data_IF_472084411614
#
_entry.id   IF_472084411614
#
_cell.length_a   1.000
_cell.length_b   1.000
_cell.length_c   1.000
_cell.angle_alpha   90.00
_cell.angle_beta   90.00
_cell.angle_gamma   90.00
#
_symmetry.space_group_name_H-M   'P 1'
#
loop_
_entity.id
_entity.type
_entity.pdbx_description
1 polymer ?
#
# COMPACT_ATOMS: atom_id res chain seq x y z
N UNK A 1 -19.75 -6.58 3.82
CA UNK A 1 -19.42 -6.04 2.35
C UNK A 1 -18.19 -5.19 3.27
N UNK A 2 -17.02 -4.95 3.33
CA UNK A 2 -16.25 -4.23 4.04
C UNK A 2 -16.40 -2.82 3.04
N UNK A 3 -16.46 -1.40 3.16
CA UNK A 3 -16.36 -0.42 2.25
C UNK A 3 -14.85 0.05 3.22
N UNK A 4 -13.98 0.54 2.74
CA UNK A 4 -12.65 0.83 3.34
C UNK A 4 -13.10 2.61 3.35
N UNK A 5 -14.29 3.40 3.96
CA UNK A 5 -15.08 4.47 4.17
C UNK A 5 -14.24 5.21 4.92
N UNK A 6 -13.51 4.98 6.29
CA UNK A 6 -13.10 5.98 6.63
C UNK A 6 -11.10 5.27 7.13
N UNK A 7 -10.78 6.36 7.13
CA UNK A 7 -9.08 6.31 7.70
C UNK A 7 -9.35 5.31 8.79
N UNK A 8 -9.69 5.60 9.34
CA UNK A 8 -9.76 5.58 11.21
C UNK A 8 -10.68 3.29 11.16
N UNK A 9 -10.80 3.51 10.31
CA UNK A 9 -10.64 1.43 9.59
C UNK A 9 -9.27 1.52 9.78
N UNK A 10 -8.92 1.55 8.28
CA UNK A 10 -7.21 1.56 7.95
C UNK A 10 -6.13 1.72 9.00
N UNK A 11 -6.66 2.35 9.89
CA UNK A 11 -5.79 2.29 11.48
C UNK A 11 -6.01 1.21 12.18
N UNK A 12 -7.32 0.71 12.54
CA UNK A 12 -7.17 0.01 13.12
C UNK A 12 -7.18 -1.43 12.99
N UNK A 13 -7.22 -1.37 11.67
CA UNK A 13 -6.25 -2.51 11.02
C UNK A 13 -4.81 -3.02 11.01
N UNK A 14 -4.31 -1.83 10.70
CA UNK A 14 -2.62 -1.51 10.87
C UNK A 14 -2.17 -1.70 11.61
N UNK A 15 -3.18 -1.17 13.12
CA UNK A 15 -2.29 -1.03 14.43
C UNK A 15 -1.65 -2.94 14.56
N UNK A 16 -2.87 -3.74 14.47
CA UNK A 16 -2.61 -5.50 14.56
C UNK A 16 -1.18 -5.91 13.37
N UNK A 17 -0.61 -4.76 12.86
CA UNK A 17 0.49 -5.26 11.72
C UNK A 17 2.03 -4.45 12.12
N UNK A 18 1.56 -3.40 13.25
CA UNK A 18 2.76 -2.34 13.84
C UNK A 18 2.77 -2.79 15.23
N UNK A 19 3.99 -2.71 15.56
CA UNK A 19 4.21 -3.00 17.19
C UNK A 19 4.41 -1.91 17.92
N UNK A 20 4.83 -0.89 17.21
CA UNK A 20 4.72 0.64 17.55
C UNK A 20 3.68 1.26 17.95
N UNK A 21 2.57 1.99 19.07
CA UNK A 21 1.38 2.14 18.53
C UNK A 21 1.75 3.55 18.65
N UNK A 22 2.45 4.39 18.49
CA UNK A 22 3.06 6.04 18.66
C UNK A 22 2.58 6.47 17.05
N UNK A 23 3.38 5.87 16.22
CA UNK A 23 3.56 6.21 15.12
C UNK A 23 2.77 5.12 14.10
N UNK A 24 1.51 4.55 14.43
CA UNK A 24 0.78 3.75 13.30
C UNK A 24 0.07 5.01 12.47
N UNK A 25 -0.60 5.84 12.79
CA UNK A 25 -1.22 6.91 11.88
C UNK A 25 -0.05 7.37 10.99
N UNK A 26 1.13 7.78 11.64
CA UNK A 26 2.49 8.27 10.43
C UNK A 26 2.81 7.35 9.23
N UNK A 27 3.09 6.39 10.00
CA UNK A 27 3.51 5.42 8.99
C UNK A 27 2.51 4.43 8.24
N UNK A 28 1.34 4.48 8.67
CA UNK A 28 0.37 4.15 7.91
C UNK A 28 -0.11 5.28 6.55
N UNK A 29 0.34 6.26 7.03
CA UNK A 29 0.01 7.79 5.70
C UNK A 29 1.65 7.57 5.16
N UNK A 30 2.29 6.95 5.31
CA UNK A 30 3.50 6.94 4.59
C UNK A 30 3.62 6.03 3.19
N UNK A 31 2.71 4.73 4.00
CA UNK A 31 2.65 3.36 3.22
C UNK A 31 1.71 4.12 2.35
N UNK A 32 0.67 4.38 2.69
CA UNK A 32 -0.47 4.83 1.58
C UNK A 32 -0.27 5.90 0.67
N UNK A 33 1.18 6.64 0.63
CA UNK A 33 1.18 7.56 -0.06
C UNK A 33 2.33 7.21 -0.87
N UNK A 34 2.62 6.21 -1.14
CA UNK A 34 3.91 5.44 -1.54
C UNK A 34 3.36 5.36 -2.73
N UNK A 35 4.82 5.98 -4.16
CA UNK A 35 4.19 5.57 -5.77
C UNK A 35 3.91 4.40 -5.62
N UNK A 36 3.14 3.77 -6.86
CA UNK A 36 2.67 2.55 -7.03
C UNK A 36 2.60 2.35 -8.08
N UNK A 37 2.55 1.16 -8.72
CA UNK A 37 1.98 0.66 -10.16
C UNK A 37 0.68 0.04 -9.94
N UNK A 38 0.17 0.06 -10.98
CA UNK A 38 -1.69 -0.69 -10.99
C UNK A 38 -1.00 -1.27 -11.99
N UNK A 39 -1.68 -2.44 -12.09
CA UNK A 39 -1.81 -3.15 -13.48
C UNK A 39 -3.01 -4.55 -13.71
N UNK A 40 -3.55 -4.39 -14.28
CA UNK A 40 -4.81 -5.14 -14.35
C UNK A 40 -4.15 -6.19 -14.65
N UNK A 41 -4.91 -7.40 -14.28
CA UNK A 41 -4.21 -8.54 -14.52
C UNK A 41 -5.98 -10.02 -14.48
N UNK A 42 -6.53 -9.97 -15.35
CA UNK A 42 -8.24 -10.36 -15.56
C UNK A 42 -9.13 -9.59 -14.93
N UNK A 43 -9.59 -9.72 -14.24
CA UNK A 43 -10.60 -9.25 -13.39
C UNK A 43 -9.91 -8.29 -11.76
N UNK A 44 -8.65 -8.76 -11.55
CA UNK A 44 -8.26 -7.72 -10.72
C UNK A 44 -6.64 -7.04 -10.97
N UNK A 45 -7.16 -6.02 -10.67
CA UNK A 45 -6.64 -4.63 -9.80
C UNK A 45 -5.17 -4.64 -9.47
N UNK A 46 -3.83 -5.18 -9.43
CA UNK A 46 -2.66 -5.35 -8.62
C UNK A 46 -2.01 -4.28 -8.35
N UNK A 47 -2.23 -3.99 -6.97
CA UNK A 47 -1.55 -2.77 -6.94
C UNK A 47 0.33 -2.71 -6.16
N UNK A 48 0.85 -2.49 -7.02
CA UNK A 48 2.42 -2.79 -6.09
C UNK A 48 2.53 -1.50 -6.21
N UNK A 49 2.81 -1.27 -4.33
CA UNK A 49 3.73 -0.59 -3.62
C UNK A 49 5.14 -0.24 -3.90
N UNK A 50 5.63 1.06 -3.99
CA UNK A 50 7.44 0.98 -4.24
C UNK A 50 7.80 0.40 -2.74
N UNK A 51 9.34 0.07 -3.05
CA UNK A 51 9.98 -0.35 -2.06
C UNK A 51 10.53 0.72 -0.41
N UNK A 52 10.05 0.49 0.39
CA UNK A 52 9.94 1.45 1.92
C UNK A 52 11.51 0.46 2.66
N UNK A 53 12.10 1.41 2.64
CA UNK A 53 13.90 1.38 2.85
C UNK A 53 14.45 0.79 4.03
N UNK A 54 13.26 1.40 5.58
CA UNK A 54 12.90 0.77 6.77
C UNK A 54 12.16 -0.48 6.73
N UNK A 55 12.99 -1.52 7.35
CA UNK A 55 12.48 -2.96 7.46
C UNK A 55 11.52 -3.13 8.32
N UNK A 56 11.31 -2.48 9.57
CA UNK A 56 10.27 -2.60 10.09
C UNK A 56 8.99 -1.99 9.64
N UNK A 57 9.01 -0.91 9.34
CA UNK A 57 7.67 -0.43 8.36
C UNK A 57 7.68 -1.40 7.18
N UNK A 58 8.49 -1.74 6.01
CA UNK A 58 8.19 -3.06 5.36
C UNK A 58 7.59 -3.98 5.63
N UNK A 59 7.87 -4.57 6.49
CA UNK A 59 7.01 -5.89 7.41
C UNK A 59 6.09 -5.25 7.64
N UNK A 60 5.89 -4.67 8.06
CA UNK A 60 4.30 -4.17 8.54
C UNK A 60 3.52 -3.69 7.17
N UNK A 61 4.06 -3.08 6.40
CA UNK A 61 3.49 -2.92 5.54
C UNK A 61 3.29 -4.46 4.36
N UNK A 62 4.25 -5.22 4.40
CA UNK A 62 3.58 -6.45 4.18
C UNK A 62 2.54 -7.43 4.89
N UNK A 63 2.59 -7.57 6.09
CA UNK A 63 1.50 -7.87 6.78
C UNK A 63 0.36 -7.57 6.70
N UNK A 64 0.20 -5.91 6.87
CA UNK A 64 -1.10 -5.04 6.30
C UNK A 64 -1.34 -5.56 4.47
N UNK A 65 -0.40 -5.65 3.58
CA UNK A 65 -0.87 -6.13 2.22
C UNK A 65 -1.92 -7.68 2.65
N UNK A 66 -0.98 -8.44 2.93
CA UNK A 66 -1.33 -10.07 3.38
C UNK A 66 -3.13 -9.77 4.17
N UNK A 67 -2.96 -9.43 5.13
CA UNK A 67 -4.20 -9.01 5.99
C UNK A 67 -4.99 -8.17 5.06
N UNK A 68 -5.23 -7.20 4.68
CA UNK A 68 -6.50 -6.64 3.60
C UNK A 68 -5.97 -7.40 2.20
N UNK A 69 -5.24 -8.27 1.63
CA UNK A 69 -6.00 -9.31 0.71
C UNK A 69 -7.06 -10.06 1.24
N UNK A 70 -6.46 -10.85 1.92
CA UNK A 70 -7.61 -12.05 2.89
C UNK A 70 -8.71 -11.15 2.90
N UNK A 71 -9.18 -10.17 3.23
CA UNK A 71 -10.82 -9.77 3.23
C UNK A 71 -11.34 -9.37 1.89
N UNK A 72 -10.58 -10.12 0.67
CA UNK A 72 -11.33 -9.93 -0.59
C UNK A 72 -11.40 -8.79 -1.18
N UNK A 73 -10.60 -7.12 -1.34
CA UNK A 73 -11.51 -5.80 -1.45
C UNK A 73 -11.72 -6.28 -2.47
N UNK A 74 -12.49 -4.99 -3.03
CA UNK A 74 -13.14 -4.71 -4.38
C UNK A 74 -13.28 -3.44 -4.49
N UNK A 75 -12.80 -2.96 -5.72
CA UNK A 75 -13.25 -1.78 -6.06
C UNK A 75 -14.56 -1.69 -6.86
N UNK A 76 -15.50 -1.05 -6.44
CA UNK A 76 -17.04 -0.78 -6.64
C UNK A 76 -17.07 0.57 -7.61
N UNK A 77 -17.20 0.40 -8.88
CA UNK A 77 -17.55 1.69 -9.73
C UNK A 77 -18.79 1.46 -10.68
N UNK A 78 -18.72 2.25 -11.67
CA UNK A 78 -19.03 1.63 -13.23
C UNK A 78 -18.83 -0.21 -13.86
N UNK A 79 -17.22 -0.22 -13.31
CA UNK A 79 -16.88 -1.89 -13.35
C UNK A 79 -16.05 -2.28 -11.84
N UNK A 80 -17.09 -3.48 -11.70
CA UNK A 80 -16.03 -4.17 -10.35
C UNK A 80 -14.63 -4.94 -10.62
N UNK A 81 -13.73 -4.37 -9.64
CA UNK A 81 -12.58 -5.31 -9.91
C UNK A 81 -12.06 -5.52 -8.26
N UNK A 82 -11.48 -6.77 -8.57
CA UNK A 82 -10.42 -7.43 -7.45
C UNK A 82 -9.47 -6.51 -7.23
N UNK A 83 -9.34 -6.45 -5.96
CA UNK A 83 -8.06 -5.75 -5.76
C UNK A 83 -7.42 -6.49 -4.81
N UNK A 84 -5.43 -6.62 -5.46
CA UNK A 84 -4.65 -7.32 -4.65
C UNK A 84 -3.18 -6.67 -4.44
N UNK A 85 -2.77 -6.36 -3.23
CA UNK A 85 -1.90 -5.51 -2.65
C UNK A 85 -0.63 -6.51 -2.46
N UNK A 86 0.18 -5.23 -2.93
CA UNK A 86 2.22 -5.80 -2.45
C UNK A 86 3.21 -5.08 -2.58
N UNK A 87 3.85 -5.67 -1.67
CA UNK A 87 5.17 -4.29 -1.97
C UNK A 87 6.12 -5.19 -2.63
N UNK A 88 6.85 -3.95 -3.38
CA UNK A 88 8.22 -4.36 -4.19
C UNK A 88 8.91 -4.93 -3.06
N UNK A 89 9.57 -6.09 -4.17
CA UNK A 89 10.43 -6.58 -3.23
C UNK A 89 11.98 -6.16 -3.41
N UNK A 90 12.22 -5.26 -4.29
CA UNK A 90 13.87 -5.08 -4.79
C UNK A 90 13.55 -3.26 -4.49
N UNK A 91 14.23 -2.54 -4.62
CA UNK A 91 14.61 -1.50 -4.47
C UNK A 91 14.30 -0.96 -6.20
N UNK A 92 13.40 0.24 -6.54
CA UNK A 92 13.27 -0.07 -7.85
C UNK A 92 14.75 1.19 -8.28
N UNK A 93 15.68 0.86 -9.36
CA UNK A 93 16.54 1.63 -9.36
C UNK A 93 16.34 3.00 -10.12
N UNK A 94 15.06 2.91 -10.92
CA UNK A 94 14.61 4.17 -11.76
C UNK A 94 14.29 5.32 -11.20
N UNK A 95 13.43 4.79 -10.05
CA UNK A 95 13.09 6.24 -9.29
C UNK A 95 13.57 7.01 -8.72
N UNK A 96 14.49 6.71 -8.22
CA UNK A 96 15.94 8.07 -7.45
C UNK A 96 15.91 9.01 -8.39
N UNK A 97 16.45 8.52 -9.94
CA UNK A 97 16.57 9.54 -10.72
C UNK A 97 15.47 10.41 -11.14
N UNK A 98 14.07 10.01 -11.44
CA UNK A 98 12.81 10.61 -11.80
C UNK A 98 12.53 11.68 -10.65
N UNK A 99 12.45 11.71 -9.30
CA UNK A 99 12.22 12.41 -8.46
C UNK A 99 13.11 13.83 -8.67
N UNK A 100 14.52 13.48 -9.29
CA UNK A 100 15.44 14.47 -9.23
C UNK A 100 15.29 15.44 -10.68
N UNK A 101 14.63 15.13 -11.52
CA UNK A 101 14.26 15.74 -12.87
C UNK A 101 12.68 16.56 -12.60
N UNK A 102 12.12 15.89 -11.68
CA UNK A 102 10.72 16.77 -11.12
C UNK A 102 11.11 18.20 -10.49
N UNK A 103 12.12 17.96 -9.35
CA UNK A 103 12.31 18.94 -8.86
C UNK A 103 13.45 20.01 -9.32
N UNK A 104 14.11 20.30 -10.89
CA UNK A 104 14.79 20.55 -10.56
C UNK A 104 14.50 21.67 -12.23
N UNK A 105 13.17 21.44 -12.50
CA UNK A 105 12.13 22.40 -13.53
C UNK A 105 11.61 23.23 -12.67
#
# INVERSE_FOLDING_TARGET
>A
MIAFHSREHLVSLFRSCYDDPRDVKQILTKITRLAGYVKLAGETLVVLLDWIEDKKHREAAIRFCHLINGMSPKLKGHINFKLYFRISSIPQPGYRAQKQMHNLS
#
